data_IF_205761291090
#
_entry.id   IF_205761291090
#
_cell.length_a   1.000
_cell.length_b   1.000
_cell.length_c   1.000
_cell.angle_alpha   90.00
_cell.angle_beta   90.00
_cell.angle_gamma   90.00
#
_symmetry.space_group_name_H-M   'P 1'
#
loop_
_entity.id
_entity.type
_entity.pdbx_description
1 polymer ?
#
# COMPACT_ATOMS: atom_id res chain seq x y z
N UNK A 1 3.83 5.97 23.09
CA UNK A 1 4.68 5.03 23.56
C UNK A 1 5.87 5.24 22.63
N UNK A 2 6.49 4.63 22.86
CA UNK A 2 7.93 4.69 21.63
C UNK A 2 7.97 3.48 21.21
N UNK A 3 7.68 3.37 19.79
CA UNK A 3 7.43 1.86 19.13
C UNK A 3 8.82 1.52 18.76
N UNK A 4 9.92 0.63 19.97
CA UNK A 4 11.16 0.66 19.43
C UNK A 4 11.16 -1.12 19.61
N UNK A 5 10.57 -1.84 19.64
CA UNK A 5 10.37 -3.30 19.52
C UNK A 5 9.28 -4.12 18.97
N UNK A 6 9.51 -4.99 17.73
CA UNK A 6 8.32 -5.50 17.66
C UNK A 6 6.91 -5.77 18.08
N UNK A 7 7.41 -6.48 19.17
CA UNK A 7 6.71 -6.71 20.62
C UNK A 7 5.72 -5.06 21.38
N UNK A 8 6.13 -3.97 21.15
CA UNK A 8 5.53 -3.13 21.68
C UNK A 8 4.46 -2.68 20.22
N UNK A 9 5.25 -2.99 19.74
CA UNK A 9 3.92 -2.34 18.13
C UNK A 9 3.24 -3.74 17.99
N UNK A 10 2.88 -5.23 18.55
CA UNK A 10 2.12 -5.84 18.81
C UNK A 10 0.84 -5.63 19.85
N UNK A 11 1.64 -4.70 21.05
CA UNK A 11 0.97 -4.51 22.22
C UNK A 11 -0.13 -3.57 22.03
N UNK A 12 0.74 -2.62 21.07
CA UNK A 12 0.09 -1.43 20.75
C UNK A 12 -1.42 -2.04 19.26
N UNK A 13 -0.86 -2.68 18.56
CA UNK A 13 -1.76 -3.37 17.88
C UNK A 13 -3.03 -3.81 18.55
N UNK A 14 -2.67 -4.87 19.29
CA UNK A 14 -3.94 -5.26 20.45
C UNK A 14 -4.37 -4.46 20.76
N UNK A 15 -4.39 -3.51 21.77
CA UNK A 15 -4.40 -2.38 22.61
C UNK A 15 -5.42 -1.25 21.83
N UNK A 16 -5.18 -1.89 20.26
CA UNK A 16 -5.72 -0.37 19.48
C UNK A 16 -6.61 -1.30 18.70
N UNK A 17 -7.09 -2.53 18.97
CA UNK A 17 -7.07 -3.47 18.09
C UNK A 17 -8.86 -3.10 17.57
N UNK A 18 -9.47 -2.45 18.58
CA UNK A 18 -10.84 -1.60 18.02
C UNK A 18 -10.57 -0.71 17.56
N UNK A 19 -9.75 0.29 17.46
CA UNK A 19 -9.60 1.72 15.92
C UNK A 19 -8.72 1.09 14.76
N UNK A 20 -7.88 -0.17 15.06
CA UNK A 20 -7.89 -1.40 13.77
C UNK A 20 -9.57 -1.87 13.27
N UNK A 21 -10.16 -0.92 12.79
CA UNK A 21 -11.07 -2.30 11.84
C UNK A 21 -10.80 -2.99 11.25
N UNK A 22 -10.63 -4.59 11.49
CA UNK A 22 -9.88 -5.48 10.93
C UNK A 22 -11.76 -5.97 10.39
N UNK A 23 -11.77 -5.59 9.30
CA UNK A 23 -13.29 -5.88 8.62
C UNK A 23 -12.82 -7.54 8.35
N UNK A 24 -13.62 -8.21 9.71
CA UNK A 24 -13.77 -9.66 9.72
C UNK A 24 -14.47 -10.56 8.68
N UNK A 25 -13.49 -11.79 7.54
CA UNK A 25 -14.08 -12.05 6.42
C UNK A 25 -13.52 -11.53 5.28
N UNK A 26 -13.07 -10.74 5.12
CA UNK A 26 -12.49 -9.87 3.56
C UNK A 26 -11.08 -10.06 4.07
N UNK A 27 -10.27 -11.04 2.46
CA UNK A 27 -9.14 -10.87 2.38
C UNK A 27 -8.65 -9.20 1.63
N UNK A 28 -8.83 -8.21 2.20
CA UNK A 28 -8.53 -7.15 2.23
C UNK A 28 -8.05 -6.34 2.38
N UNK A 29 -6.87 -5.24 1.89
CA UNK A 29 -6.11 -4.62 2.90
C UNK A 29 -6.39 -4.34 4.23
N UNK A 30 -5.72 -4.52 5.30
CA UNK A 30 -6.02 -4.16 6.41
C UNK A 30 -4.90 -2.95 6.56
N UNK A 31 -5.25 -1.71 6.44
CA UNK A 31 -4.36 -0.81 5.87
C UNK A 31 -4.58 0.53 6.24
N UNK A 32 -5.48 0.63 6.73
CA UNK A 32 -5.31 2.53 8.12
C UNK A 32 -4.11 2.36 8.91
N UNK A 33 -2.74 2.88 8.31
CA UNK A 33 -1.84 3.44 9.06
C UNK A 33 -1.87 4.78 9.95
N UNK A 34 -3.16 5.11 9.94
CA UNK A 34 -2.82 6.95 10.14
C UNK A 34 -2.70 6.78 11.52
N UNK A 35 -3.26 5.93 12.75
CA UNK A 35 -3.11 5.70 14.40
C UNK A 35 -1.51 5.46 14.50
N UNK A 36 -0.78 5.04 13.93
CA UNK A 36 0.93 4.94 13.86
C UNK A 36 1.26 6.10 13.65
N UNK A 37 0.62 7.05 12.51
CA UNK A 37 1.08 8.54 13.00
C UNK A 37 2.46 8.95 13.87
N UNK A 38 1.98 9.12 14.90
CA UNK A 38 2.60 9.87 16.50
C UNK A 38 3.75 9.21 16.54
N UNK A 39 4.03 7.97 16.45
CA UNK A 39 4.75 6.65 16.85
C UNK A 39 6.49 6.93 15.82
N UNK A 40 5.54 6.73 14.31
CA UNK A 40 6.69 6.85 13.48
C UNK A 40 7.38 8.23 13.09
N UNK A 41 7.69 9.00 14.23
CA UNK A 41 8.84 10.15 14.14
C UNK A 41 10.10 9.93 13.50
N UNK A 42 10.75 8.24 13.93
CA UNK A 42 12.32 7.89 14.01
C UNK A 42 11.91 6.84 12.78
N UNK A 43 11.02 7.02 12.10
CA UNK A 43 11.26 5.71 10.76
C UNK A 43 12.10 6.22 9.43
N UNK A 44 12.74 5.06 9.57
CA UNK A 44 14.38 5.45 8.41
C UNK A 44 13.65 4.61 7.44
N UNK A 45 13.21 3.41 7.89
CA UNK A 45 13.03 2.74 6.64
C UNK A 45 11.60 1.90 6.38
N UNK A 46 11.02 2.39 5.27
CA UNK A 46 9.01 1.94 5.25
C UNK A 46 9.19 1.18 3.42
N UNK A 47 8.46 -0.40 4.17
CA UNK A 47 7.95 -0.38 2.86
C UNK A 47 6.67 -0.79 2.78
N UNK A 48 5.86 -0.25 1.61
CA UNK A 48 4.77 -0.54 1.60
C UNK A 48 4.34 -1.68 0.35
N UNK A 49 3.64 -2.86 0.83
CA UNK A 49 3.79 -3.80 -1.00
C UNK A 49 2.48 -4.01 -0.92
N UNK A 50 1.47 -3.86 -1.61
CA UNK A 50 0.00 -4.43 -1.92
C UNK A 50 0.24 -5.41 -3.40
N UNK A 51 -1.27 -6.53 -2.82
CA UNK A 51 -1.09 -7.67 -3.93
C UNK A 51 -2.90 -7.76 -3.96
N UNK A 52 -3.34 -7.21 -5.34
CA UNK A 52 -4.41 -6.93 -5.68
C UNK A 52 -4.47 -8.59 -6.40
N UNK A 53 -5.93 -8.69 -6.29
CA UNK A 53 -6.64 -9.51 -7.21
C UNK A 53 -7.16 -8.91 -8.91
N UNK A 54 -6.36 -10.24 -9.67
CA UNK A 54 -6.87 -9.83 -11.05
C UNK A 54 -8.43 -9.56 -11.16
N UNK A 55 -9.23 -9.28 -10.49
CA UNK A 55 -10.57 -10.32 -10.47
C UNK A 55 -11.41 -8.53 -10.43
N UNK A 56 -10.51 -8.00 -9.51
CA UNK A 56 -11.88 -6.81 -9.10
C UNK A 56 -11.79 -6.07 -10.12
N UNK A 57 -12.91 -5.60 -10.86
CA UNK A 57 -12.86 -4.77 -12.38
C UNK A 57 -12.87 -2.69 -11.83
N UNK A 58 -13.21 -3.02 -10.24
CA UNK A 58 -13.37 -1.53 -9.79
C UNK A 58 -12.89 -1.65 -8.49
N UNK A 59 -11.78 -0.12 -8.32
CA UNK A 59 -11.54 -0.02 -7.35
C UNK A 59 -12.84 0.66 -6.28
N UNK A 60 -12.52 0.18 -5.02
CA UNK A 60 -13.84 0.36 -3.84
C UNK A 60 -13.07 1.10 -3.42
N UNK A 61 -14.24 1.99 -2.44
CA UNK A 61 -13.92 3.15 -1.42
C UNK A 61 -12.97 3.10 -0.66
N UNK A 62 -12.68 1.49 -0.22
CA UNK A 62 -11.79 0.87 1.09
C UNK A 62 -10.37 1.31 0.58
N UNK A 63 -10.21 0.50 -0.79
CA UNK A 63 -8.96 0.99 -1.71
C UNK A 63 -8.03 1.86 -1.74
N UNK A 64 -9.32 3.34 -2.01
CA UNK A 64 -9.30 4.68 -2.04
C UNK A 64 -8.48 5.15 -0.66
N UNK A 65 -9.25 4.63 0.28
CA UNK A 65 -8.94 5.02 1.52
C UNK A 65 -8.00 4.97 2.46
N UNK A 66 -7.55 3.74 1.81
CA UNK A 66 -6.01 2.54 2.39
C UNK A 66 -4.86 3.53 1.77
N UNK A 67 -5.27 3.89 0.28
CA UNK A 67 -4.14 4.66 -0.14
C UNK A 67 -3.89 6.03 0.14
N UNK A 68 -4.89 6.56 0.83
CA UNK A 68 -4.91 7.85 1.73
C UNK A 68 -4.28 7.72 2.99
N UNK A 69 -4.98 6.85 3.66
CA UNK A 69 -4.03 6.90 4.60
C UNK A 69 -2.35 6.50 4.56
N UNK A 70 -1.88 5.55 3.31
CA UNK A 70 -0.64 5.73 3.06
C UNK A 70 0.03 6.36 2.70
N UNK A 71 -0.69 7.54 2.58
CA UNK A 71 -0.09 9.25 1.32
C UNK A 71 0.26 9.59 3.08
N UNK A 72 -0.87 9.61 3.73
CA UNK A 72 -0.50 10.59 4.92
C UNK A 72 0.67 9.98 5.77
N UNK A 73 0.78 8.83 5.93
CA UNK A 73 1.81 8.18 6.65
C UNK A 73 3.20 8.93 5.91
N UNK A 74 3.02 8.53 5.09
CA UNK A 74 4.27 8.98 3.67
C UNK A 74 4.76 10.47 4.04
N UNK A 75 3.70 11.36 3.85
CA UNK A 75 3.71 12.66 4.59
C UNK A 75 4.48 12.81 5.68
N UNK A 76 3.78 12.40 6.92
CA UNK A 76 4.24 12.37 7.68
C UNK A 76 6.04 11.71 8.67
N UNK A 77 6.44 11.03 7.85
CA UNK A 77 7.79 10.27 7.79
C UNK A 77 8.52 11.21 7.01
N UNK A 78 7.81 11.84 5.76
CA UNK A 78 9.20 12.70 5.11
C UNK A 78 10.32 13.20 5.62
N UNK A 79 10.50 13.59 7.08
CA UNK A 79 11.58 14.30 7.31
C UNK A 79 12.43 13.45 8.12
N UNK A 80 12.28 11.93 8.25
CA UNK A 80 13.02 11.16 8.47
C UNK A 80 13.59 9.99 7.79
N UNK A 81 12.79 9.98 6.96
CA UNK A 81 12.56 8.66 6.42
C UNK A 81 13.82 8.55 5.14
N UNK A 82 14.74 7.58 5.32
CA UNK A 82 15.95 7.38 4.15
C UNK A 82 15.58 6.93 3.64
N UNK A 83 14.92 5.41 3.71
CA UNK A 83 14.39 4.48 2.73
C UNK A 83 13.25 4.03 2.06
N UNK A 84 12.92 4.26 1.03
CA UNK A 84 11.22 3.78 0.81
C UNK A 84 11.40 2.40 -0.39
N UNK A 85 10.71 2.09 -0.14
CA UNK A 85 9.96 0.68 -1.15
C UNK A 85 8.81 0.35 -1.00
N UNK A 86 7.94 0.81 -1.99
CA UNK A 86 6.83 0.23 -2.52
C UNK A 86 7.04 -0.25 -4.01
N UNK A 87 6.03 -1.35 -3.62
CA UNK A 87 5.74 -2.42 -4.57
C UNK A 87 4.39 -3.33 -5.08
N UNK A 88 3.82 -3.40 -6.19
CA UNK A 88 2.24 -3.51 -6.82
C UNK A 88 2.20 -5.16 -7.10
N UNK A 89 2.02 -5.98 -6.21
CA UNK A 89 2.24 -7.15 -7.05
C UNK A 89 1.45 -7.51 -7.38
N UNK A 90 1.18 -8.60 -8.39
CA UNK A 90 0.36 -9.56 -9.02
C UNK A 90 0.27 -10.57 -8.00
N UNK A 91 -0.91 -10.83 -7.79
CA UNK A 91 -1.58 -12.49 -6.75
C UNK A 91 -0.91 -13.65 -7.57
N UNK A 92 0.38 -14.29 -8.56
CA UNK A 92 0.42 -15.36 -9.01
C UNK A 92 -0.21 -16.81 -8.37
N UNK A 93 -0.83 -16.77 -6.96
CA UNK A 93 -0.97 -17.94 -6.33
C UNK A 93 -2.33 -17.94 -7.11
N UNK A 94 -3.39 -16.99 -7.27
CA UNK A 94 -4.82 -17.23 -8.45
C UNK A 94 -4.56 -17.76 -9.08
N UNK A 95 -3.27 -17.77 -9.92
CA UNK A 95 -3.15 -18.05 -11.13
C UNK A 95 -2.99 -20.18 -11.15
N UNK A 96 -2.17 -20.43 -10.37
CA UNK A 96 -1.65 -21.62 -9.63
C UNK A 96 -3.00 -23.20 -9.55
N UNK A 97 -4.76 -22.19 -8.92
CA UNK A 97 -5.68 -23.62 -8.89
C UNK A 97 -5.72 -24.15 -10.52
N UNK A 98 -5.73 -25.53 -10.22
CA UNK A 98 -6.61 -26.26 -11.79
C UNK A 98 -7.91 -26.38 -11.28
N UNK A 99 -8.57 -25.26 -12.31
CA UNK A 99 -10.19 -25.84 -12.64
C UNK A 99 -10.70 -24.15 -12.45
N UNK A 100 -10.18 -23.45 -11.88
CA UNK A 100 -10.73 -22.18 -12.35
C UNK A 100 -10.91 -21.37 -13.76
N UNK A 101 -12.71 -21.22 -13.86
CA UNK A 101 -12.88 -20.29 -15.61
C UNK A 101 -11.69 -19.64 -15.95
N UNK A 102 -11.61 -19.57 -17.20
CA UNK A 102 -10.45 -18.88 -18.17
C UNK A 102 -10.56 -17.36 -17.29
N UNK A 103 -9.89 -16.47 -17.69
CA UNK A 103 -9.41 -15.42 -16.79
C UNK A 103 -10.63 -14.62 -17.66
N UNK A 104 -11.38 -13.26 -17.02
CA UNK A 104 -11.97 -12.63 -18.27
C UNK A 104 -11.79 -11.73 -18.73
N UNK A 105 -11.73 -11.63 -19.96
CA UNK A 105 -10.91 -10.59 -20.84
C UNK A 105 -10.76 -9.14 -20.18
N UNK A 106 -9.46 -9.09 -19.53
CA UNK A 106 -8.99 -7.83 -18.83
C UNK A 106 -9.73 -6.50 -19.35
N UNK A 107 -10.23 -5.37 -18.85
CA UNK A 107 -10.70 -4.00 -19.17
C UNK A 107 -9.77 -3.99 -20.11
N UNK A 108 -9.82 -3.18 -20.93
CA UNK A 108 -9.29 -2.83 -22.13
C UNK A 108 -8.49 -0.87 -21.58
N UNK A 109 -8.42 -0.73 -20.24
CA UNK A 109 -8.44 0.96 -19.43
C UNK A 109 -6.58 0.15 -19.88
N UNK A 110 -6.20 1.66 -20.13
CA UNK A 110 -5.17 1.66 -20.15
C UNK A 110 -3.78 1.70 -18.70
N UNK A 111 -4.70 1.65 -18.07
CA UNK A 111 -3.86 1.53 -16.62
C UNK A 111 -5.04 0.66 -15.36
N UNK A 112 -4.17 0.10 -14.78
CA UNK A 112 -4.67 -0.67 -13.55
C UNK A 112 -5.44 0.10 -12.53
N UNK A 113 -6.44 0.04 -11.86
CA UNK A 113 -6.93 0.83 -11.15
C UNK A 113 -6.32 1.34 -9.97
N UNK A 114 -4.82 -0.05 -8.93
CA UNK A 114 -4.26 0.27 -8.27
C UNK A 114 -2.65 1.41 -8.83
N UNK A 115 -2.57 1.86 -10.06
CA UNK A 115 -1.64 2.45 -11.04
C UNK A 115 -2.72 3.98 -10.55
N UNK A 116 -3.91 4.07 -10.92
CA UNK A 116 -4.87 5.11 -10.57
C UNK A 116 -4.45 5.48 -8.87
N UNK A 117 -4.77 4.43 -8.53
CA UNK A 117 -4.86 5.10 -6.78
C UNK A 117 -3.31 5.22 -6.37
N UNK A 118 -2.50 4.86 -6.77
CA UNK A 118 -1.12 5.40 -6.94
C UNK A 118 -1.03 6.60 -7.17
N UNK A 119 -1.38 6.88 -8.42
CA UNK A 119 -1.46 8.59 -8.92
C UNK A 119 -1.88 9.15 -8.31
N UNK A 120 -3.34 9.24 -7.90
CA UNK A 120 -4.01 9.88 -7.22
C UNK A 120 -3.71 10.31 -5.60
N UNK A 121 -2.70 9.15 -5.02
CA UNK A 121 -2.67 9.41 -3.63
C UNK A 121 -1.25 9.34 -3.22
N UNK A 122 -0.46 8.39 -3.52
CA UNK A 122 0.79 8.38 -3.50
C UNK A 122 1.77 9.51 -4.07
N UNK A 123 1.70 9.39 -5.43
CA UNK A 123 2.19 10.30 -6.28
C UNK A 123 2.47 11.73 -5.82
N UNK A 124 1.48 12.66 -5.77
CA UNK A 124 1.68 13.89 -5.07
C UNK A 124 2.43 13.55 -3.75
N UNK A 125 2.21 13.01 -2.91
CA UNK A 125 3.21 13.18 -1.84
C UNK A 125 4.78 12.48 -2.15
N UNK A 126 4.92 12.31 -3.04
CA UNK A 126 6.05 11.70 -3.61
C UNK A 126 6.77 13.49 -4.29
N UNK A 127 5.85 13.94 -4.62
CA UNK A 127 6.39 14.94 -5.30
C UNK A 127 6.16 16.60 -4.88
N UNK A 128 5.37 16.66 -3.97
CA UNK A 128 5.18 17.38 -3.34
C UNK A 128 6.10 18.65 -2.71
N UNK A 129 7.18 17.68 -1.97
CA UNK A 129 8.32 18.58 -1.55
C UNK A 129 9.60 17.70 -1.33
N UNK A 130 11.04 18.44 -1.28
CA UNK A 130 12.38 17.68 -0.75
C UNK A 130 12.20 16.31 0.06
N UNK A 131 12.34 15.27 -0.19
CA UNK A 131 13.23 14.11 0.81
C UNK A 131 14.33 14.39 1.50
N UNK A 132 14.34 15.27 2.82
CA UNK A 132 16.19 16.01 2.98
C UNK A 132 16.72 14.50 3.66
N UNK A 133 16.32 13.10 4.09
CA UNK A 133 16.69 12.40 4.23
C UNK A 133 16.95 11.04 3.35
N UNK A 134 16.65 11.20 2.35
CA UNK A 134 16.28 9.74 1.48
C UNK A 134 17.62 9.24 0.77
N UNK A 135 17.81 8.46 0.86
CA UNK A 135 18.92 7.82 0.24
C UNK A 135 18.30 6.86 -0.79
N UNK A 136 17.70 6.47 -0.70
CA UNK A 136 16.83 5.31 -1.71
C UNK A 136 15.32 5.14 -2.05
N UNK A 137 15.24 5.46 -3.08
CA UNK A 137 13.56 4.92 -3.42
C UNK A 137 13.34 4.19 -4.50
N UNK A 138 12.87 3.11 -4.09
CA UNK A 138 12.11 2.29 -5.05
C UNK A 138 10.51 2.01 -5.47
N UNK A 139 10.21 2.46 -6.64
CA UNK A 139 8.95 2.22 -6.67
C UNK A 139 8.71 1.04 -7.92
N UNK A 140 8.01 -0.19 -7.44
CA UNK A 140 7.92 -1.17 -8.76
C UNK A 140 6.49 -1.86 -8.67
N UNK A 141 6.23 -2.34 -10.05
CA UNK A 141 4.96 -2.55 -10.34
C UNK A 141 3.66 -1.40 -10.61
N UNK A 142 4.27 -0.58 -10.48
CA UNK A 142 3.17 0.75 -11.01
C UNK A 142 3.24 1.18 -12.55
N UNK A 143 2.58 1.61 -12.88
CA UNK A 143 2.17 2.44 -14.86
C UNK A 143 1.62 1.17 -15.28
N UNK A 144 1.72 1.19 -16.68
CA UNK A 144 1.11 1.03 -18.07
C UNK A 144 1.23 -0.56 -18.11
N UNK A 145 0.37 -1.17 -18.31
CA UNK A 145 0.41 -2.61 -18.82
C UNK A 145 0.81 -2.78 -19.76
N UNK A 146 1.91 -2.88 -20.25
CA UNK A 146 3.01 -3.26 -21.47
C UNK A 146 2.96 -4.54 -21.64
N UNK A 147 1.56 -5.08 -22.38
CA UNK A 147 1.69 -6.47 -23.12
C UNK A 147 2.30 -6.28 -24.67
N UNK A 148 3.35 -5.15 -24.51
CA UNK A 148 4.18 -5.39 -25.87
C UNK A 148 5.49 -5.74 -25.28
N UNK A 149 5.95 -7.52 -25.37
CA UNK A 149 7.12 -7.40 -25.62
C UNK A 149 7.26 -8.13 -27.05
#
# INVERSE_FOLDING_TARGET
PHLTHLRDLAHFMEANAGSFKIASQQRFMLGHLDPLIPHLGNLRRLRIGTVGLVRNLYADAHDNSVYASWASVLSAVRPTLEEFDFEQGYNRNDHASPGRPRPIPRPRSTHRQMDELFVKNILPVLLEAPWPRMKRMHIRGVGRNTSTY
#
